data_IF_901558119623
#
_entry.id   IF_901558119623
#
_cell.length_a   1.000
_cell.length_b   1.000
_cell.length_c   1.000
_cell.angle_alpha   90.00
_cell.angle_beta   90.00
_cell.angle_gamma   90.00
#
_symmetry.space_group_name_H-M   'P 1'
#
loop_
_entity.id
_entity.type
_entity.pdbx_description
1 polymer ?
#
# COMPACT_ATOMS: atom_id res chain seq x y z
N UNK A 1 0.29 -18.30 -3.07
CA UNK A 1 -0.35 -18.66 -4.78
C UNK A 1 -1.77 -18.28 -4.57
N UNK A 2 -2.27 -17.32 -4.66
CA UNK A 2 -3.57 -17.10 -4.05
C UNK A 2 -4.56 -16.97 -5.46
N UNK A 3 -5.27 -18.34 -5.20
CA UNK A 3 -6.38 -18.59 -7.02
C UNK A 3 -7.37 -17.42 -6.20
N UNK A 4 -7.42 -16.39 -5.83
CA UNK A 4 -8.48 -15.23 -6.04
C UNK A 4 -8.27 -14.19 -7.11
N UNK A 5 -6.92 -13.84 -7.37
CA UNK A 5 -6.76 -13.55 -8.80
C UNK A 5 -7.03 -13.41 -10.19
N UNK A 6 -7.89 -14.98 -10.34
CA UNK A 6 -8.61 -15.34 -11.34
C UNK A 6 -9.40 -15.21 -11.31
N UNK A 7 -10.42 -14.80 -10.43
CA UNK A 7 -11.51 -14.15 -10.45
C UNK A 7 -12.01 -12.69 -10.47
N UNK A 8 -10.43 -12.02 -10.61
CA UNK A 8 -10.69 -10.70 -11.84
C UNK A 8 -10.89 -10.92 -13.18
N UNK A 9 -11.19 -12.08 -13.57
CA UNK A 9 -11.01 -11.81 -15.24
C UNK A 9 -12.62 -11.86 -15.51
N UNK A 10 -12.75 -11.26 -16.64
CA UNK A 10 -14.54 -11.16 -16.92
C UNK A 10 -15.06 -12.00 -17.45
N UNK A 11 -15.67 -12.81 -17.38
CA UNK A 11 -16.45 -13.78 -17.40
C UNK A 11 -17.44 -13.61 -19.03
N UNK A 12 -17.28 -13.13 -19.94
CA UNK A 12 -17.08 -13.53 -21.36
C UNK A 12 -16.58 -12.32 -22.35
N UNK A 13 -16.07 -12.45 -23.42
CA UNK A 13 -16.83 -13.17 -24.69
C UNK A 13 -15.69 -13.93 -25.23
N UNK A 14 -16.21 -14.80 -26.13
CA UNK A 14 -15.74 -16.12 -27.25
C UNK A 14 -15.71 -14.96 -29.10
N UNK A 15 -14.68 -14.40 -29.35
CA UNK A 15 -14.60 -13.36 -30.45
C UNK A 15 -14.14 -13.96 -31.26
N UNK A 16 -15.87 -15.06 -32.12
CA UNK A 16 -14.76 -15.24 -33.77
C UNK A 16 -14.48 -14.34 -34.67
N UNK A 17 -13.10 -14.90 -35.57
CA UNK A 17 -12.48 -13.95 -36.08
C UNK A 17 -13.65 -14.06 -37.57
N UNK A 18 -14.57 -13.14 -37.50
CA UNK A 18 -15.72 -12.75 -38.69
C UNK A 18 -14.68 -12.37 -39.88
N UNK A 19 -14.16 -13.12 -40.92
CA UNK A 19 -14.37 -12.38 -42.07
C UNK A 19 -15.71 -12.49 -43.02
N UNK A 20 -15.66 -11.45 -43.74
CA UNK A 20 -16.24 -11.23 -44.88
C UNK A 20 -16.18 -11.99 -46.01
N UNK A 21 -17.68 -12.42 -46.31
CA UNK A 21 -17.79 -12.64 -47.15
C UNK A 21 -19.50 -13.14 -47.81
N UNK A 22 -20.14 -12.24 -48.31
CA UNK A 22 -21.20 -12.74 -49.31
C UNK A 22 -22.33 -13.68 -49.38
N UNK A 23 -23.39 -13.12 -49.37
CA UNK A 23 -24.82 -14.00 -49.60
C UNK A 23 -25.22 -15.02 -49.53
N UNK A 24 -26.08 -15.78 -48.76
CA UNK A 24 -27.40 -15.98 -49.93
C UNK A 24 -28.60 -16.84 -48.00
N UNK A 25 -29.55 -16.56 -48.89
CA UNK A 25 -30.77 -16.82 -48.37
C UNK A 25 -31.25 -18.11 -48.34
N UNK A 26 -31.94 -18.91 -47.06
CA UNK A 26 -31.90 -19.70 -46.67
C UNK A 26 -33.03 -20.18 -44.98
N UNK A 27 -34.11 -19.88 -45.07
CA UNK A 27 -35.31 -20.68 -44.09
C UNK A 27 -35.35 -22.13 -43.84
N UNK A 28 -34.79 -22.27 -42.59
CA UNK A 28 -35.09 -23.17 -41.84
C UNK A 28 -35.34 -23.66 -40.66
N UNK A 29 -37.06 -24.09 -39.96
CA UNK A 29 -37.52 -23.73 -38.81
C UNK A 29 -37.17 -25.35 -37.83
N UNK A 30 -37.38 -25.25 -36.85
CA UNK A 30 -37.10 -26.04 -35.19
C UNK A 30 -36.16 -26.91 -34.64
N UNK A 31 -35.66 -26.80 -33.42
CA UNK A 31 -36.99 -27.51 -32.55
C UNK A 31 -36.16 -26.87 -31.20
N UNK A 32 -37.26 -26.66 -30.45
CA UNK A 32 -37.23 -26.43 -28.63
C UNK A 32 -36.92 -27.77 -27.96
N UNK A 33 -36.25 -28.09 -27.15
CA UNK A 33 -36.56 -29.30 -26.33
C UNK A 33 -36.58 -28.73 -24.92
N UNK A 34 -37.60 -28.52 -24.65
CA UNK A 34 -37.75 -28.52 -22.96
C UNK A 34 -37.64 -29.54 -21.88
N UNK A 35 -36.96 -29.91 -20.66
CA UNK A 35 -37.51 -31.06 -19.68
C UNK A 35 -36.80 -30.76 -18.85
N UNK A 36 -38.22 -31.10 -18.11
CA UNK A 36 -38.23 -30.53 -16.69
C UNK A 36 -37.52 -31.61 -15.59
N UNK A 37 -37.06 -31.52 -13.95
CA UNK A 37 -37.14 -32.18 -12.94
C UNK A 37 -36.74 -33.23 -13.01
N UNK A 38 -37.05 -33.95 -11.56
CA UNK A 38 -36.71 -33.63 -10.23
C UNK A 38 -35.26 -33.49 -9.05
N UNK A 39 -35.21 -33.09 -8.26
CA UNK A 39 -34.25 -33.31 -7.58
C UNK A 39 -34.11 -33.86 -6.45
N UNK A 40 -33.21 -34.17 -5.48
CA UNK A 40 -33.18 -34.64 -4.44
C UNK A 40 -31.65 -34.35 -3.44
N UNK A 41 -31.76 -34.00 -2.62
CA UNK A 41 -30.88 -33.86 -1.07
C UNK A 41 -30.29 -34.36 -0.65
N UNK A 42 -29.02 -34.80 -0.55
CA UNK A 42 -27.92 -35.75 0.13
C UNK A 42 -26.95 -34.91 1.24
N UNK A 43 -27.81 -34.89 1.88
CA UNK A 43 -26.59 -35.22 3.51
C UNK A 43 -26.25 -36.42 4.25
N UNK A 44 -24.93 -36.58 4.11
CA UNK A 44 -24.57 -37.82 5.08
C UNK A 44 -22.92 -37.60 5.53
N UNK A 45 -22.96 -37.51 6.75
CA UNK A 45 -21.39 -37.83 7.24
C UNK A 45 -20.88 -39.06 7.90
N UNK A 46 -19.67 -39.28 8.01
CA UNK A 46 -19.25 -40.40 8.91
C UNK A 46 -18.66 -41.07 8.06
N UNK A 47 -17.36 -41.17 8.52
CA UNK A 47 -16.27 -42.90 9.10
C UNK A 47 -16.10 -43.59 8.20
N UNK A 48 -14.53 -43.60 7.78
CA UNK A 48 -14.13 -45.14 7.55
C UNK A 48 -13.62 -45.72 8.50
N UNK A 49 -13.32 -46.86 9.25
CA UNK A 49 -12.34 -47.13 9.86
C UNK A 49 -12.20 -48.52 9.35
N UNK A 50 -10.25 -49.11 9.42
CA UNK A 50 -10.55 -50.51 8.83
C UNK A 50 -8.50 -50.34 9.52
N UNK A 51 -7.91 -50.39 10.79
CA UNK A 51 -7.37 -51.91 11.40
C UNK A 51 -6.14 -52.19 10.63
N UNK A 52 -5.11 -52.48 11.06
CA UNK A 52 -4.84 -52.87 12.37
C UNK A 52 -2.84 -53.87 11.91
N UNK A 53 -2.09 -53.54 13.07
CA UNK A 53 -0.82 -54.26 13.07
C UNK A 53 0.24 -53.83 14.14
N UNK A 54 0.14 -54.12 14.77
CA UNK A 54 1.52 -54.95 16.39
C UNK A 54 2.41 -53.84 16.34
N UNK A 55 3.05 -53.59 17.62
CA UNK A 55 3.82 -54.28 18.36
C UNK A 55 3.93 -53.62 19.74
N UNK A 56 4.28 -54.02 20.84
CA UNK A 56 4.07 -53.83 22.19
C UNK A 56 5.14 -52.75 22.98
N UNK A 57 5.08 -51.73 23.90
CA UNK A 57 5.62 -52.32 25.45
C UNK A 57 4.90 -51.46 26.40
N UNK A 58 4.91 -51.66 27.13
CA UNK A 58 4.42 -50.63 28.46
C UNK A 58 4.66 -50.22 29.53
N UNK A 59 4.59 -49.15 30.19
CA UNK A 59 5.24 -49.32 31.55
C UNK A 59 3.72 -47.56 31.92
N UNK A 60 3.20 -48.37 33.13
CA UNK A 60 2.34 -47.72 34.28
C UNK A 60 2.97 -46.61 35.14
N UNK A 61 2.98 -45.58 35.32
CA UNK A 61 3.16 -44.68 36.69
C UNK A 61 2.20 -43.51 36.98
N UNK A 62 1.77 -43.99 37.83
CA UNK A 62 0.85 -43.44 38.89
C UNK A 62 1.28 -41.81 39.85
N UNK A 63 0.62 -41.00 39.19
CA UNK A 63 0.72 -39.82 40.35
C UNK A 63 0.61 -38.86 41.08
N UNK A 64 0.19 -39.01 42.24
CA UNK A 64 -0.79 -38.48 43.33
C UNK A 64 -0.86 -37.30 43.03
N UNK A 65 -1.74 -36.51 43.48
CA UNK A 65 -1.80 -34.98 43.97
C UNK A 65 -2.14 -34.66 45.22
N UNK A 66 -1.33 -33.90 45.97
CA UNK A 66 -1.55 -33.85 47.35
C UNK A 66 -2.04 -31.76 47.07
N UNK A 67 -3.19 -31.87 48.26
CA UNK A 67 -3.01 -30.26 48.06
C UNK A 67 -2.43 -30.25 49.45
N UNK A 68 -2.49 -28.98 49.56
CA UNK A 68 -2.01 -28.42 51.09
C UNK A 68 -2.77 -26.97 50.98
N UNK A 69 -3.08 -27.26 52.37
CA UNK A 69 -3.80 -26.29 52.96
C UNK A 69 -2.94 -25.42 53.98
N UNK A 70 -2.66 -24.69 54.14
CA UNK A 70 -2.13 -23.82 55.52
C UNK A 70 -2.70 -22.74 55.87
N UNK A 71 -3.69 -22.66 56.98
CA UNK A 71 -4.16 -21.92 57.55
C UNK A 71 -3.64 -20.32 58.20
N UNK A 72 -3.96 -19.48 58.72
CA UNK A 72 -3.66 -17.88 59.09
C UNK A 72 -3.23 -18.35 60.44
N UNK A 73 -2.09 -17.30 61.26
CA UNK A 73 -2.26 -16.73 62.09
C UNK A 73 -1.77 -15.36 62.77
N UNK A 74 -2.79 -14.58 62.89
CA UNK A 74 -2.25 -13.00 63.58
C UNK A 74 -1.90 -13.52 65.24
N UNK A 75 -0.50 -12.61 65.43
CA UNK A 75 -0.36 -12.22 66.75
C UNK A 75 0.05 -10.64 66.62
N UNK A 76 -0.57 -9.87 67.27
CA UNK A 76 -0.07 -8.39 67.54
C UNK A 76 0.91 -8.71 68.95
N UNK A 77 1.75 -7.68 68.69
CA UNK A 77 2.32 -7.10 69.97
C UNK A 77 3.10 -5.74 69.84
N UNK A 78 2.70 -4.68 70.47
CA UNK A 78 2.75 -3.66 70.52
C UNK A 78 4.35 -3.37 71.45
N UNK A 79 5.57 -1.99 70.87
CA UNK A 79 6.29 -0.95 71.53
C UNK A 79 7.68 -1.49 72.01
N UNK A 80 8.31 -0.10 71.63
CA UNK A 80 9.59 -0.05 72.08
C UNK A 80 11.54 -0.23 71.74
N UNK A 81 11.71 1.03 71.67
CA UNK A 81 13.18 0.81 71.75
C UNK A 81 13.77 1.98 70.46
N UNK A 82 13.64 2.81 70.78
CA UNK A 82 15.21 3.93 70.39
C UNK A 82 16.23 3.39 70.11
N UNK A 83 17.10 3.38 69.67
CA UNK A 83 18.05 3.77 69.43
C UNK A 83 18.90 4.50 67.94
N UNK A 84 18.83 5.56 68.68
CA UNK A 84 19.93 6.14 67.05
C UNK A 84 21.15 6.11 66.79
N UNK A 85 21.65 5.01 66.09
CA UNK A 85 23.26 4.89 66.12
C UNK A 85 23.79 5.61 64.65
N UNK A 86 24.24 6.56 65.47
CA UNK A 86 24.98 7.67 64.23
C UNK A 86 26.03 6.64 63.25
N UNK A 87 26.10 6.47 61.87
CA UNK A 87 26.29 6.38 60.79
C UNK A 87 27.92 6.24 60.79
N UNK A 88 28.59 5.38 60.95
CA UNK A 88 30.45 4.90 60.88
C UNK A 88 30.60 5.88 59.38
N UNK A 89 31.75 6.32 59.89
CA UNK A 89 31.74 7.35 58.51
C UNK A 89 32.65 6.98 57.04
N UNK A 90 32.59 5.39 57.34
CA UNK A 90 32.36 4.57 56.30
C UNK A 90 31.15 4.28 55.75
N UNK A 91 30.00 4.20 56.22
CA UNK A 91 28.64 4.40 55.54
C UNK A 91 28.36 6.05 55.37
N UNK A 92 28.87 6.69 55.87
CA UNK A 92 28.81 8.25 55.24
C UNK A 92 29.36 8.55 54.08
N UNK A 93 30.58 7.79 53.56
CA UNK A 93 31.35 7.47 52.29
C UNK A 93 30.67 6.76 51.05
N UNK A 94 30.51 5.94 51.63
CA UNK A 94 29.25 5.15 50.97
C UNK A 94 28.20 5.65 50.75
N UNK A 95 27.27 6.25 51.42
CA UNK A 95 26.22 7.20 50.96
C UNK A 95 26.43 8.15 50.08
N UNK A 96 27.72 8.54 50.41
CA UNK A 96 28.17 10.17 49.43
C UNK A 96 29.00 9.79 48.04
N UNK A 97 29.27 8.32 47.77
CA UNK A 97 29.40 7.63 46.33
C UNK A 97 28.16 7.29 46.04
N UNK A 98 27.42 6.96 46.81
CA UNK A 98 25.82 6.23 46.46
C UNK A 98 24.96 7.39 45.77
N UNK A 99 25.34 8.56 46.48
CA UNK A 99 24.55 10.23 46.39
C UNK A 99 25.51 10.64 45.13
N UNK A 100 26.37 11.05 44.74
CA UNK A 100 27.22 11.20 43.79
C UNK A 100 27.04 10.29 42.18
N UNK A 101 26.85 8.58 42.79
CA UNK A 101 26.51 7.80 41.72
C UNK A 101 25.26 8.36 41.27
N UNK A 102 24.32 8.70 42.16
CA UNK A 102 23.07 8.75 41.56
C UNK A 102 22.85 10.02 41.07
N UNK A 103 23.72 11.18 41.51
CA UNK A 103 23.55 12.30 40.69
C UNK A 103 23.98 12.53 39.36
N UNK A 104 24.97 11.64 38.77
CA UNK A 104 25.48 11.21 37.63
C UNK A 104 24.77 11.16 37.13
N UNK A 105 23.90 9.69 37.37
CA UNK A 105 22.63 8.86 36.98
C UNK A 105 21.36 9.96 36.46
N UNK A 106 21.23 10.95 37.40
CA UNK A 106 20.11 11.62 37.50
C UNK A 106 20.86 12.64 36.27
N UNK A 107 21.84 13.05 36.28
CA UNK A 107 22.20 13.81 35.09
C UNK A 107 22.60 13.28 33.62
N UNK A 108 22.98 12.33 33.63
CA UNK A 108 22.76 11.07 32.91
C UNK A 108 21.28 10.96 32.19
N UNK A 109 20.43 11.05 33.00
CA UNK A 109 18.97 10.91 32.47
C UNK A 109 18.22 12.10 32.45
N UNK A 110 18.93 13.32 32.65
CA UNK A 110 18.79 14.54 32.60
C UNK A 110 19.29 14.90 31.36
N UNK A 111 20.40 14.40 30.91
CA UNK A 111 20.90 14.72 29.05
C UNK A 111 20.00 13.98 28.85
N UNK A 112 20.00 12.86 28.82
CA UNK A 112 18.83 11.80 27.90
C UNK A 112 17.74 12.12 27.60
N UNK A 113 17.30 13.03 28.68
CA UNK A 113 15.68 13.74 28.47
C UNK A 113 16.10 14.82 27.84
N UNK A 114 16.72 15.44 27.78
CA UNK A 114 17.42 16.65 26.77
C UNK A 114 17.07 15.95 25.23
N UNK A 115 18.22 14.69 25.38
CA UNK A 115 17.92 13.90 24.33
C UNK A 115 17.01 13.08 23.77
N UNK A 116 16.28 12.54 24.20
CA UNK A 116 15.00 12.35 24.97
C UNK A 116 13.72 13.73 24.53
N UNK A 117 14.04 14.36 23.92
CA UNK A 117 13.24 15.84 23.49
C UNK A 117 12.12 14.75 22.82
N UNK A 118 10.81 14.44 23.56
CA UNK A 118 9.77 14.66 23.23
C UNK A 118 9.44 15.27 21.62
N UNK A 119 9.33 14.60 20.73
CA UNK A 119 9.06 15.92 19.50
C UNK A 119 7.70 16.62 19.97
N UNK A 120 8.25 17.38 20.73
CA UNK A 120 7.81 18.62 20.56
C UNK A 120 8.61 19.43 19.19
N UNK A 121 7.75 18.19 18.23
CA UNK A 121 7.23 18.79 17.42
C UNK A 121 6.34 20.17 17.21
N UNK A 122 6.49 21.29 17.55
CA UNK A 122 5.70 21.85 16.97
C UNK A 122 4.25 21.57 16.87
N UNK A 123 3.15 21.78 17.78
CA UNK A 123 1.90 21.17 17.07
C UNK A 123 1.61 22.28 16.30
N UNK A 124 2.06 22.09 14.68
CA UNK A 124 1.57 22.31 14.19
C UNK A 124 0.86 21.18 13.38
N UNK A 125 0.02 20.30 13.99
CA UNK A 125 -1.11 20.66 13.45
C UNK A 125 -1.43 22.35 13.34
N UNK A 126 -1.38 22.19 12.31
CA UNK A 126 -2.20 23.20 11.14
C UNK A 126 -3.24 22.07 11.56
N UNK A 127 -4.73 22.41 12.52
CA UNK A 127 -5.51 22.05 12.09
C UNK A 127 -6.09 22.26 11.11
N UNK A 128 -6.12 21.06 10.46
CA UNK A 128 -6.92 20.66 9.08
C UNK A 128 -7.93 21.57 8.95
N UNK A 129 -7.48 22.98 8.76
CA UNK A 129 -9.12 24.13 8.55
C UNK A 129 -9.53 23.24 7.31
N UNK A 130 -10.37 22.21 7.67
CA UNK A 130 -11.61 21.72 6.97
C UNK A 130 -12.13 22.79 6.68
N UNK A 131 -12.37 23.53 5.90
CA UNK A 131 -13.37 24.43 5.27
C UNK A 131 -14.83 22.99 4.99
N UNK A 132 -15.28 23.26 6.30
CA UNK A 132 -16.57 22.82 5.94
C UNK A 132 -17.61 23.27 5.53
N UNK A 133 -17.80 22.47 4.14
CA UNK A 133 -18.17 22.46 2.79
C UNK A 133 -18.01 22.91 1.77
N UNK A 134 -16.60 22.80 1.96
CA UNK A 134 -15.91 23.42 0.64
C UNK A 134 -16.08 22.58 -0.75
N UNK A 135 -16.46 21.26 -0.81
CA UNK A 135 -17.01 20.25 -1.88
C UNK A 135 -18.22 20.09 -1.59
N UNK A 136 -19.41 21.01 -0.95
CA UNK A 136 -20.75 20.79 -1.34
C UNK A 136 -21.01 21.13 -2.54
N UNK A 137 -21.86 20.31 -2.84
CA UNK A 137 -22.70 20.48 -4.28
C UNK A 137 -21.61 20.02 -5.24
N UNK A 138 -20.00 19.86 -5.36
CA UNK A 138 -19.04 19.84 -6.20
C UNK A 138 -18.96 18.52 -6.85
N UNK A 139 -18.98 18.72 -8.27
CA UNK A 139 -19.07 17.30 -9.29
C UNK A 139 -17.80 17.51 -10.15
N UNK A 140 -17.34 15.82 -10.20
CA UNK A 140 -15.98 15.18 -10.21
C UNK A 140 -16.66 15.18 -11.61
N UNK A 141 -17.50 15.12 -12.44
CA UNK A 141 -17.83 14.90 -13.85
C UNK A 141 -17.08 15.61 -14.60
N UNK A 142 -17.54 17.03 -14.33
CA UNK A 142 -17.40 18.39 -14.81
C UNK A 142 -15.73 18.94 -14.78
N UNK A 143 -15.83 19.06 -13.14
CA UNK A 143 -14.92 20.28 -12.28
C UNK A 143 -14.85 21.68 -12.64
N UNK A 144 -13.82 21.76 -11.96
CA UNK A 144 -13.73 23.06 -12.15
C UNK A 144 -13.99 23.77 -13.56
N UNK A 145 -13.85 25.20 -13.80
CA UNK A 145 -13.34 25.50 -14.91
C UNK A 145 -11.98 25.18 -15.41
N UNK A 146 -12.02 25.14 -16.65
CA UNK A 146 -11.11 25.39 -17.24
C UNK A 146 -9.61 26.06 -16.39
N UNK A 147 -8.35 25.66 -16.59
CA UNK A 147 -7.36 26.30 -15.89
C UNK A 147 -7.46 27.28 -14.43
N UNK A 148 -8.43 26.33 -13.66
CA UNK A 148 -8.66 26.22 -12.68
C UNK A 148 -8.28 25.38 -11.68
N UNK A 149 -7.02 24.88 -11.20
CA UNK A 149 -6.60 23.71 -10.38
C UNK A 149 -6.79 23.66 -9.08
N UNK A 150 -7.78 22.58 -8.73
CA UNK A 150 -7.58 22.24 -7.54
C UNK A 150 -6.77 21.53 -6.56
N UNK A 151 -5.74 20.57 -7.17
CA UNK A 151 -4.99 20.09 -7.08
C UNK A 151 -3.36 20.54 -7.26
N UNK A 152 -2.94 20.39 -6.07
CA UNK A 152 -1.32 21.33 -5.93
C UNK A 152 -0.44 20.08 -7.21
N UNK A 153 0.33 21.35 -7.82
CA UNK A 153 1.17 20.25 -8.47
C UNK A 153 2.52 20.06 -8.05
N UNK A 154 2.04 18.72 -7.25
CA UNK A 154 3.22 18.10 -6.45
C UNK A 154 2.63 16.67 -6.26
N UNK A 155 4.14 15.83 -6.59
CA UNK A 155 3.64 14.46 -7.09
C UNK A 155 4.76 13.78 -5.75
N UNK A 156 4.10 12.64 -5.38
CA UNK A 156 4.08 12.14 -4.12
C UNK A 156 4.67 10.58 -4.46
N UNK A 157 5.95 10.17 -3.96
CA UNK A 157 6.66 8.67 -3.91
C UNK A 157 6.74 8.07 -2.39
N UNK A 158 6.14 6.98 -2.15
CA UNK A 158 6.39 6.27 -0.84
C UNK A 158 6.94 4.76 -1.40
N UNK A 159 8.26 4.93 -0.16
CA UNK A 159 9.47 4.10 0.08
C UNK A 159 9.35 3.66 1.33
N UNK A 160 8.85 2.16 1.59
CA UNK A 160 9.29 1.66 2.93
C UNK A 160 10.51 1.14 2.62
N UNK A 161 11.27 0.41 3.53
CA UNK A 161 12.50 -0.16 3.73
C UNK A 161 12.95 -0.43 2.07
N UNK A 162 13.17 0.34 1.44
CA UNK A 162 13.80 0.30 0.17
C UNK A 162 14.90 1.87 0.26
N UNK A 163 15.75 1.86 0.60
CA UNK A 163 17.10 2.65 0.62
C UNK A 163 17.83 2.98 -0.83
N UNK A 164 17.43 1.24 -1.56
CA UNK A 164 18.14 1.60 -3.09
C UNK A 164 17.42 1.65 -3.94
N UNK A 165 17.63 2.52 -5.30
CA UNK A 165 16.60 3.02 -6.10
C UNK A 165 16.81 1.61 -7.17
N UNK A 166 15.60 1.42 -7.90
CA UNK A 166 16.15 0.19 -9.04
C UNK A 166 16.31 1.49 -10.20
N UNK A 167 16.95 1.02 -11.49
CA UNK A 167 16.83 1.53 -12.72
C UNK A 167 15.25 1.82 -13.53
N UNK A 168 14.15 0.93 -13.01
CA UNK A 168 12.96 0.77 -13.44
C UNK A 168 12.32 2.24 -12.42
N UNK A 169 12.56 2.46 -11.09
CA UNK A 169 12.30 3.47 -10.41
C UNK A 169 12.77 4.93 -10.82
N UNK A 170 14.16 4.72 -11.28
CA UNK A 170 14.48 6.21 -11.66
C UNK A 170 13.51 6.45 -12.88
N UNK A 171 13.19 5.45 -14.18
CA UNK A 171 12.50 5.99 -15.54
C UNK A 171 11.35 6.35 -14.26
N UNK A 172 10.50 5.83 -13.97
CA UNK A 172 9.50 6.48 -13.27
C UNK A 172 9.58 7.78 -13.38
N UNK A 173 10.44 8.12 -11.90
CA UNK A 173 10.42 9.03 -11.79
C UNK A 173 11.11 10.46 -12.75
N UNK A 174 11.90 10.02 -13.06
CA UNK A 174 12.26 10.55 -14.43
C UNK A 174 11.06 11.05 -15.27
N UNK A 175 10.07 10.21 -15.92
CA UNK A 175 9.07 10.39 -16.84
C UNK A 175 8.24 11.32 -15.97
N UNK A 176 7.56 11.16 -14.34
CA UNK A 176 6.86 11.89 -13.83
C UNK A 176 7.48 13.61 -14.14
N UNK A 177 9.01 13.58 -13.64
CA UNK A 177 9.59 14.79 -14.07
C UNK A 177 9.23 15.71 -15.47
N UNK A 178 9.74 14.51 -16.49
CA UNK A 178 9.74 15.49 -17.78
C UNK A 178 8.33 15.53 -18.35
N UNK A 179 7.52 14.66 -18.04
CA UNK A 179 6.48 14.58 -19.13
C UNK A 179 4.97 15.22 -18.41
N UNK A 180 5.12 15.37 -16.61
CA UNK A 180 3.97 15.95 -16.28
C UNK A 180 4.54 17.45 -15.55
N UNK A 181 6.06 17.71 -15.44
CA UNK A 181 6.71 18.70 -14.69
C UNK A 181 5.99 19.33 -13.53
N UNK A 182 6.25 18.45 -12.66
CA UNK A 182 5.75 18.85 -11.23
C UNK A 182 6.35 19.83 -10.24
N UNK A 183 6.07 20.87 -9.66
CA UNK A 183 6.69 22.11 -8.96
C UNK A 183 7.57 21.25 -8.02
N UNK A 184 7.22 19.94 -7.44
CA UNK A 184 8.70 19.72 -6.33
C UNK A 184 7.97 17.93 -6.50
N UNK A 185 8.85 17.31 -6.23
CA UNK A 185 8.58 15.40 -5.65
C UNK A 185 9.12 15.21 -4.48
N UNK A 186 8.14 15.14 -4.12
CA UNK A 186 8.02 14.47 -2.34
C UNK A 186 8.64 12.96 -2.58
N UNK A 187 9.46 12.65 -1.81
CA UNK A 187 9.61 11.34 -1.15
C UNK A 187 9.43 11.00 0.15
N UNK A 188 8.44 9.94 0.56
CA UNK A 188 8.19 9.93 1.52
C UNK A 188 8.39 8.37 1.98
N UNK A 189 9.41 8.42 3.54
CA UNK A 189 10.59 6.86 3.27
C UNK A 189 11.00 7.02 4.91
N UNK A 190 11.02 5.41 5.33
CA UNK A 190 11.66 5.59 6.63
C UNK A 190 13.07 5.49 6.32
N UNK A 191 13.46 6.47 5.61
CA UNK A 191 15.46 6.34 5.58
C UNK A 191 15.17 8.27 5.20
N UNK A 192 16.53 8.59 5.46
CA UNK A 192 16.66 10.04 5.47
C UNK A 192 17.32 10.48 3.67
N UNK A 193 17.42 9.45 3.29
CA UNK A 193 17.72 9.43 1.63
C UNK A 193 17.71 8.31 0.94
N UNK A 194 18.16 8.35 -0.38
CA UNK A 194 18.15 7.27 -1.04
C UNK A 194 19.93 6.71 -1.52
N UNK A 195 20.27 5.57 -1.83
CA UNK A 195 21.56 5.23 -2.36
C UNK A 195 21.41 4.48 -3.62
N UNK A 196 22.46 4.50 -4.03
CA UNK A 196 22.68 3.51 -5.46
C UNK A 196 22.69 4.89 -6.70
N UNK A 197 23.73 4.01 -8.53
CA UNK A 197 23.54 4.88 -9.25
C UNK A 197 22.33 5.69 -9.82
N UNK A 198 21.30 4.96 -9.65
CA UNK A 198 19.88 5.47 -10.19
C UNK A 198 19.66 6.54 -9.35
N UNK A 199 19.30 6.42 -8.08
CA UNK A 199 19.20 7.29 -7.22
C UNK A 199 20.50 8.73 -7.60
N UNK A 200 21.37 8.84 -7.99
CA UNK A 200 22.87 9.48 -8.18
C UNK A 200 21.94 10.33 -9.68
N UNK A 201 21.57 9.42 -10.60
CA UNK A 201 20.84 10.06 -12.21
C UNK A 201 19.86 10.91 -11.19
N UNK A 202 18.94 10.47 -10.63
CA UNK A 202 17.38 11.03 -10.48
C UNK A 202 18.05 12.44 -9.52
N UNK A 203 19.16 12.58 -8.63
CA UNK A 203 19.12 13.60 -7.77
C UNK A 203 19.90 14.63 -8.44
N UNK A 204 20.62 14.33 -9.72
CA UNK A 204 21.78 15.20 -10.28
C UNK A 204 21.27 15.79 -11.26
N UNK A 205 19.51 14.95 -11.66
CA UNK A 205 18.87 15.48 -12.97
C UNK A 205 18.67 17.08 -13.26
N UNK A 206 19.38 18.17 -13.74
CA UNK A 206 18.45 19.89 -13.92
C UNK A 206 17.36 19.68 -13.90
N UNK A 207 17.06 20.60 -13.25
CA UNK A 207 15.76 21.19 -12.72
C UNK A 207 14.90 20.42 -12.13
N UNK A 208 15.31 19.38 -11.51
CA UNK A 208 14.56 18.71 -10.53
C UNK A 208 14.79 18.97 -8.86
N UNK A 209 13.63 19.93 -8.20
CA UNK A 209 13.12 20.01 -7.26
C UNK A 209 12.73 18.39 -6.66
N UNK A 210 13.16 18.35 -5.32
CA UNK A 210 12.83 17.34 -4.46
C UNK A 210 13.15 17.26 -2.93
N UNK A 211 12.20 16.81 -2.45
CA UNK A 211 12.53 16.75 -0.71
C UNK A 211 11.78 15.19 -0.23
N UNK A 212 12.49 14.95 0.78
CA UNK A 212 12.23 14.06 1.74
C UNK A 212 11.13 14.12 2.88
N UNK A 213 10.60 13.29 3.18
CA UNK A 213 9.38 13.33 4.54
C UNK A 213 9.48 11.98 4.91
N UNK A 214 10.22 11.80 6.41
CA UNK A 214 10.39 11.16 7.07
C UNK A 214 8.71 10.26 7.71
N UNK A 215 8.90 9.43 7.11
CA UNK A 215 7.52 8.42 7.80
C UNK A 215 7.70 7.16 8.02
N UNK A 216 7.49 6.65 9.30
CA UNK A 216 7.61 5.23 9.92
C UNK A 216 6.47 4.66 9.16
N UNK A 217 7.13 3.68 8.97
CA UNK A 217 5.74 2.11 8.66
C UNK A 217 5.08 2.12 9.69
N UNK A 218 4.19 2.28 9.62
CA UNK A 218 2.98 2.09 10.95
C UNK A 218 2.87 0.57 11.04
N UNK A 219 2.42 0.02 12.17
CA UNK A 219 1.99 -1.38 12.27
C UNK A 219 0.88 -1.87 12.88
N UNK A 220 -0.20 -0.64 12.71
CA UNK A 220 -1.86 -0.85 13.19
C UNK A 220 -2.61 0.31 12.57
N UNK A 221 -3.88 0.18 12.21
CA UNK A 221 -4.73 1.55 12.37
C UNK A 221 -5.74 1.00 12.91
N UNK A 222 -6.43 2.04 13.80
CA UNK A 222 -7.43 2.24 14.42
C UNK A 222 -7.93 0.98 15.23
N UNK A 223 -6.46 0.79 15.96
CA UNK A 223 -6.65 -0.30 17.07
C UNK A 223 -6.37 -1.49 16.83
N UNK A 224 -6.41 -1.61 15.04
CA UNK A 224 -5.96 -3.20 14.50
C UNK A 224 -4.96 -3.09 13.90
N UNK A 225 -3.76 -4.79 14.49
CA UNK A 225 -2.56 -4.31 13.71
C UNK A 225 -2.49 -5.12 11.99
N UNK A 226 -1.69 -4.30 11.16
CA UNK A 226 -1.86 -4.95 9.79
C UNK A 226 -1.41 -6.62 10.11
N UNK A 227 -1.91 -7.18 9.17
CA UNK A 227 -1.70 -8.34 8.68
C UNK A 227 0.29 -8.81 8.27
N UNK A 228 0.89 -9.61 9.01
CA UNK A 228 2.06 -9.87 8.91
C UNK A 228 2.33 -10.20 7.91
N UNK A 229 1.60 -10.93 6.83
CA UNK A 229 2.11 -11.22 5.70
C UNK A 229 1.86 -10.08 4.45
N UNK A 230 1.12 -9.10 4.35
CA UNK A 230 0.62 -8.07 3.75
C UNK A 230 1.19 -6.44 4.29
N UNK A 231 2.05 -6.98 5.10
CA UNK A 231 2.42 -5.63 6.30
C UNK A 231 3.00 -4.14 5.71
N UNK A 232 3.46 -4.48 4.62
CA UNK A 232 4.35 -3.01 4.27
C UNK A 232 2.82 -2.80 2.98
N UNK A 233 2.25 -3.45 2.43
CA UNK A 233 1.46 -2.97 1.54
C UNK A 233 0.27 -2.75 2.04
N UNK A 234 -0.23 -3.23 3.14
CA UNK A 234 -1.54 -2.18 3.53
C UNK A 234 -0.95 -1.16 4.95
N UNK A 235 0.00 -1.31 5.12
CA UNK A 235 0.81 0.06 5.46
C UNK A 235 0.98 1.25 4.41
N UNK A 236 1.17 0.57 3.41
CA UNK A 236 1.19 1.97 2.28
C UNK A 236 0.04 1.89 1.81
N UNK A 237 -0.74 1.46 1.84
CA UNK A 237 -2.42 1.46 1.41
C UNK A 237 -3.25 2.59 2.14
N UNK A 238 -2.64 2.88 3.70
CA UNK A 238 -3.31 3.56 4.57
C UNK A 238 -2.64 5.20 4.37
N UNK A 239 -1.50 4.67 4.61
CA UNK A 239 -0.15 5.93 4.52
C UNK A 239 -0.15 6.82 3.29
N UNK A 240 -0.63 6.35 2.28
CA UNK A 240 -0.96 6.87 1.18
C UNK A 240 -1.73 8.14 0.92
N UNK A 241 -3.07 7.18 1.80
CA UNK A 241 -4.09 8.22 2.34
C UNK A 241 -3.60 9.43 2.64
N UNK A 242 -3.49 8.96 4.17
CA UNK A 242 -2.75 10.41 5.07
C UNK A 242 -1.94 10.83 4.72
N UNK A 243 -0.72 10.94 3.48
CA UNK A 243 -0.32 11.74 2.80
C UNK A 243 -1.12 12.57 2.20
N UNK A 244 -2.12 12.35 1.11
CA UNK A 244 -3.00 12.70 0.40
C UNK A 244 -3.89 13.24 0.97
N UNK A 245 -4.34 13.14 2.14
CA UNK A 245 -5.37 14.13 3.18
C UNK A 245 -4.10 15.23 3.74
N UNK A 246 -2.90 15.00 4.07
CA UNK A 246 -2.05 16.04 4.45
C UNK A 246 -1.55 17.60 3.15
N UNK A 247 -1.53 16.66 1.80
CA UNK A 247 -0.43 17.65 1.02
C UNK A 247 -1.69 17.74 0.07
N UNK A 248 -2.50 16.82 -0.16
CA UNK A 248 -3.12 16.64 -2.04
C UNK A 248 -2.40 16.22 -2.62
N UNK A 249 -1.88 16.78 -4.19
CA UNK A 249 -1.10 16.44 -4.88
C UNK A 249 -1.65 15.10 -6.10
N UNK A 250 -0.51 14.38 -6.39
CA UNK A 250 -0.35 13.35 -7.23
C UNK A 250 0.81 12.55 -6.57
N UNK A 251 0.00 11.35 -6.07
CA UNK A 251 0.31 10.16 -5.30
C UNK A 251 0.42 9.33 -6.76
N UNK A 252 2.17 8.58 -6.71
CA UNK A 252 2.21 7.48 -8.22
C UNK A 252 2.70 6.70 -7.32
N UNK A 253 2.42 5.09 -7.13
CA UNK A 253 3.61 3.91 -7.07
C UNK A 253 4.41 4.06 -7.89
N UNK A 254 5.62 3.52 -6.96
CA UNK A 254 6.61 3.11 -7.81
C UNK A 254 7.42 3.20 -8.84
N UNK A 255 6.39 2.45 -9.62
CA UNK A 255 6.58 1.53 -10.84
C UNK A 255 5.36 2.23 -11.30
N UNK A 256 4.63 3.04 -11.67
CA UNK A 256 3.79 4.20 -12.60
C UNK A 256 5.44 5.36 -13.37
N UNK A 257 4.66 4.81 -14.67
CA UNK A 257 5.49 5.65 -15.81
C UNK A 257 4.22 6.55 -15.91
N UNK A 258 4.45 8.21 -16.05
CA UNK A 258 3.87 9.12 -16.41
C UNK A 258 4.32 9.37 -17.90
N UNK A 259 3.27 9.03 -18.59
CA UNK A 259 3.10 9.34 -20.52
C UNK A 259 2.90 10.79 -20.53
N UNK A 260 1.84 11.43 -20.46
CA UNK A 260 1.65 12.42 -20.57
C UNK A 260 1.07 13.41 -19.20
N UNK A 261 1.34 15.05 -19.79
CA UNK A 261 0.85 15.56 -18.85
C UNK A 261 -0.82 15.51 -17.94
N UNK A 262 -0.63 15.35 -16.54
CA UNK A 262 -1.80 15.26 -15.78
C UNK A 262 -2.33 16.47 -15.27
N UNK A 263 -2.14 17.43 -15.88
CA UNK A 263 -2.54 18.58 -15.30
C UNK A 263 -4.21 19.14 -15.41
N UNK A 264 -4.81 18.14 -16.52
CA UNK A 264 -6.47 18.02 -17.16
C UNK A 264 -7.50 17.19 -16.04
N UNK A 265 -6.02 16.54 -14.88
CA UNK A 265 -7.30 16.29 -13.34
C UNK A 265 -6.99 16.75 -12.84
N UNK A 266 -5.94 17.74 -12.21
CA UNK A 266 -6.17 19.00 -11.38
C UNK A 266 -7.37 19.86 -11.42
N UNK A 267 -7.97 19.71 -11.85
CA UNK A 267 -9.44 20.83 -12.10
C UNK A 267 -10.33 19.45 -10.89
N UNK A 268 -10.53 18.60 -10.70
CA UNK A 268 -11.19 17.57 -10.27
C UNK A 268 -10.91 17.85 -8.55
N UNK A 269 -11.73 17.56 -7.42
CA UNK A 269 -11.51 17.30 -6.54
C UNK A 269 -10.58 15.70 -5.82
N UNK A 270 -10.93 15.09 -6.95
CA UNK A 270 -10.43 13.49 -6.82
C UNK A 270 -10.13 13.22 -8.17
N UNK A 271 -9.22 12.64 -8.98
CA UNK A 271 -9.36 11.31 -9.94
C UNK A 271 -8.48 10.40 -9.71
N UNK A 272 -9.07 9.33 -10.21
CA UNK A 272 -8.88 7.91 -9.90
C UNK A 272 -9.03 7.18 -11.17
N UNK A 273 -8.52 5.89 -11.66
CA UNK A 273 -8.19 4.66 -11.95
C UNK A 273 -9.49 4.33 -11.71
N UNK A 274 -10.43 4.15 -12.88
CA UNK A 274 -11.94 3.13 -11.87
C UNK A 274 -12.43 2.73 -13.24
N UNK A 275 -12.71 1.81 -13.67
CA UNK A 275 -13.61 1.29 -14.71
C UNK A 275 -14.38 0.36 -14.20
N UNK A 276 -15.50 -0.32 -15.13
CA UNK A 276 -17.03 -0.19 -14.93
C UNK A 276 -16.73 -1.60 -14.14
N UNK A 277 -17.49 -1.80 -13.15
CA UNK A 277 -17.80 -3.41 -12.95
C UNK A 277 -16.11 -3.56 -11.94
N UNK A 278 -15.10 -2.50 -12.00
CA UNK A 278 -14.07 -2.92 -11.17
C UNK A 278 -13.45 -2.09 -9.91
N UNK A 279 -13.05 -2.81 -8.83
CA UNK A 279 -11.93 -2.11 -8.17
C UNK A 279 -11.84 -0.83 -8.30
N UNK A 280 -11.37 0.32 -7.55
CA UNK A 280 -10.48 1.56 -7.80
C UNK A 280 -9.19 0.91 -7.79
N UNK A 281 -8.12 1.35 -8.87
CA UNK A 281 -7.09 1.43 -8.53
C UNK A 281 -6.35 2.43 -7.77
N UNK A 282 -5.61 2.03 -7.16
CA UNK A 282 -4.40 2.94 -6.01
C UNK A 282 -3.16 3.10 -6.56
N UNK A 283 -2.71 3.02 -7.84
CA UNK A 283 -1.21 3.19 -7.90
C UNK A 283 -1.44 4.61 -8.53
N UNK A 284 -2.19 5.52 -9.16
CA UNK A 284 -2.74 6.70 -9.10
C UNK A 284 -3.50 7.54 -8.60
N UNK A 285 -3.37 8.37 -7.65
CA UNK A 285 -4.56 9.34 -7.22
C UNK A 285 -3.65 10.76 -7.32
N UNK A 286 -5.04 11.63 -7.75
CA UNK A 286 -4.99 12.68 -8.10
C UNK A 286 -5.87 13.73 -6.98
N UNK A 287 -5.58 14.38 -6.06
CA UNK A 287 -6.49 14.62 -5.41
C UNK A 287 -6.17 16.21 -4.56
N UNK A 288 -7.19 17.07 -4.37
CA UNK A 288 -6.81 17.92 -3.18
C UNK A 288 -7.41 17.55 -2.19
N UNK A 289 -6.47 17.91 -1.12
CA UNK A 289 -6.30 17.67 0.45
C UNK A 289 -7.93 17.50 1.12
N UNK A 290 -8.32 17.96 0.56
CA UNK A 290 -9.82 18.21 1.18
C UNK A 290 -11.12 16.86 0.40
N UNK A 291 -10.41 16.30 -0.21
CA UNK A 291 -11.18 15.51 -1.01
C UNK A 291 -12.31 14.58 -0.09
N UNK A 292 -13.29 14.72 -0.38
CA UNK A 292 -14.61 14.50 0.49
C UNK A 292 -14.43 12.38 0.65
N UNK A 293 -13.24 11.93 -0.56
CA UNK A 293 -13.78 11.08 -0.71
C UNK A 293 -12.41 9.98 0.20
N UNK A 294 -11.57 11.00 0.75
CA UNK A 294 -10.36 10.27 1.01
C UNK A 294 -10.78 9.97 2.37
N UNK A 295 -11.49 10.88 3.34
CA UNK A 295 -11.92 10.87 4.57
C UNK A 295 -12.89 9.20 4.63
N UNK A 296 -13.69 9.27 3.76
CA UNK A 296 -14.58 7.75 3.46
C UNK A 296 -13.76 7.08 3.13
N UNK A 297 -12.87 7.09 2.55
CA UNK A 297 -12.43 6.16 2.04
C UNK A 297 -11.23 5.45 3.55
N UNK A 298 -10.40 6.95 4.53
CA UNK A 298 -9.85 6.08 5.57
C UNK A 298 -10.73 5.53 6.57
N UNK A 299 -12.03 6.13 6.55
CA UNK A 299 -12.88 5.63 7.61
C UNK A 299 -13.46 4.19 6.82
N UNK A 300 -12.96 3.54 6.42
CA UNK A 300 -13.60 1.99 6.26
C UNK A 300 -12.47 1.17 6.36
N UNK A 301 -11.72 1.72 6.73
CA UNK A 301 -10.22 0.71 7.55
C UNK A 301 -10.71 0.64 8.99
N UNK A 302 -11.81 1.49 9.64
CA UNK A 302 -12.15 1.12 11.01
C UNK A 302 -13.14 -0.84 11.18
N UNK A 303 -12.98 -1.30 10.04
CA UNK A 303 -13.25 -2.87 9.85
C UNK A 303 -12.43 -3.23 8.48
N UNK A 304 -11.14 -3.91 9.34
CA UNK A 304 -10.14 -4.04 8.38
C UNK A 304 -10.07 -5.60 8.57
N UNK A 305 -9.51 -5.83 7.07
CA UNK A 305 -10.14 -7.56 6.96
C UNK A 305 -8.05 -7.69 6.34
N UNK A 306 -7.75 -8.80 7.60
CA UNK A 306 -5.93 -8.81 7.39
C UNK A 306 -5.42 -9.38 6.06
N UNK A 307 -6.03 -10.87 6.05
CA UNK A 307 -6.26 -11.50 5.30
C UNK A 307 -6.33 -11.35 3.43
N UNK A 308 -7.04 -10.61 3.41
CA UNK A 308 -7.49 -9.58 1.79
C UNK A 308 -6.55 -8.53 1.50
N UNK A 309 -5.30 -8.99 0.66
CA UNK A 309 -4.33 -7.75 0.08
C UNK A 309 -5.05 -7.03 -0.55
N UNK A 310 -5.85 -7.32 -1.48
CA UNK A 310 -6.40 -5.88 -2.26
C UNK A 310 -7.80 -5.18 -1.98
N UNK A 311 -8.07 -5.94 -1.36
CA UNK A 311 -9.60 -5.52 -0.42
C UNK A 311 -10.01 -4.19 -0.19
N UNK A 312 -9.11 -4.77 0.83
CA UNK A 312 -9.21 -2.98 2.26
C UNK A 312 -9.08 -1.83 0.82
N UNK A 313 -8.00 -1.46 0.27
CA UNK A 313 -7.43 -0.75 -0.58
C UNK A 313 -8.64 -0.09 -1.93
N UNK A 314 -8.52 -1.06 -2.61
CA UNK A 314 -9.31 -0.90 -3.72
C UNK A 314 -10.85 -1.24 -3.36
N UNK A 315 -11.33 -2.29 -3.09
CA UNK A 315 -12.78 -3.09 -3.38
C UNK A 315 -13.41 -2.60 -2.60
N UNK A 316 -13.34 -2.89 -1.07
CA UNK A 316 -14.16 -2.52 0.20
C UNK A 316 -14.72 -0.89 -0.17
N UNK A 317 -13.98 0.26 -0.42
CA UNK A 317 -14.40 1.84 -0.49
C UNK A 317 -14.58 1.86 -1.92
N UNK A 318 -14.73 0.97 -3.03
CA UNK A 318 -15.67 1.07 -4.21
C UNK A 318 -17.10 0.47 -4.05
N UNK A 319 -16.94 -0.58 -3.31
CA UNK A 319 -18.17 -1.42 -2.83
C UNK A 319 -19.69 -0.27 -1.77
N UNK A 320 -18.62 -0.16 -0.57
CA UNK A 320 -19.66 0.74 0.52
C UNK A 320 -19.88 1.99 -0.13
N UNK A 321 -18.76 2.40 -1.05
CA UNK A 321 -18.87 4.31 -1.39
C UNK A 321 -19.15 4.98 -2.67
N UNK A 322 -18.09 4.42 -3.38
CA UNK A 322 -18.06 4.85 -4.61
C UNK A 322 -19.71 4.13 -5.39
N UNK A 323 -20.05 3.05 -5.23
CA UNK A 323 -21.18 2.29 -5.78
C UNK A 323 -22.69 3.00 -5.81
N UNK A 324 -22.33 3.52 -4.64
CA UNK A 324 -23.28 4.57 -3.90
C UNK A 324 -23.48 6.12 -4.54
N UNK A 325 -22.22 6.20 -4.64
CA UNK A 325 -21.57 7.60 -4.67
C UNK A 325 -20.90 7.83 -5.19
N UNK A 326 -20.85 7.89 -6.84
CA UNK A 326 -19.80 7.90 -7.51
C UNK A 326 -19.30 9.23 -7.95
N UNK A 327 -20.35 10.45 -8.00
CA UNK A 327 -20.12 11.54 -7.76
C UNK A 327 -18.55 12.43 -6.76
N UNK A 328 -18.26 11.52 -5.79
CA UNK A 328 -17.07 11.49 -5.37
C UNK A 328 -15.77 12.03 -6.09
N UNK A 329 -15.64 11.32 -7.23
CA UNK A 329 -14.57 11.70 -7.54
C UNK A 329 -14.76 11.33 -9.50
N UNK A 330 -13.76 11.97 -9.49
CA UNK A 330 -13.41 11.88 -11.90
C UNK A 330 -13.02 10.50 -11.83
N UNK A 331 -13.43 9.49 -12.70
CA UNK A 331 -13.56 8.61 -13.19
C UNK A 331 -12.50 8.33 -14.52
N UNK A 332 -11.27 7.42 -14.52
CA UNK A 332 -10.42 7.61 -15.12
C UNK A 332 -10.65 6.64 -15.73
N UNK A 333 -11.19 5.64 -17.39
CA UNK A 333 -11.43 4.87 -17.52
C UNK A 333 -10.28 4.34 -18.31
N UNK A 334 -9.82 3.20 -18.14
CA UNK A 334 -8.63 2.41 -18.70
C UNK A 334 -7.17 3.69 -19.00
N UNK A 335 -6.87 4.73 -19.05
CA UNK A 335 -6.40 5.85 -19.37
C UNK A 335 -5.25 5.74 -18.73
N UNK A 336 -5.53 5.52 -17.44
CA UNK A 336 -4.79 5.55 -16.47
C UNK A 336 -4.22 4.34 -16.03
N UNK A 337 -4.09 3.24 -16.75
CA UNK A 337 -2.92 2.72 -17.09
C UNK A 337 -3.19 1.49 -16.40
N UNK A 338 -3.73 1.26 -15.24
CA UNK A 338 -4.19 0.47 -14.10
C UNK A 338 -4.18 -0.93 -14.20
N UNK A 339 -5.17 -1.38 -15.50
CA UNK A 339 -5.56 -2.60 -15.90
C UNK A 339 -4.24 -3.28 -16.20
N UNK A 340 -4.42 -4.71 -16.26
CA UNK A 340 -3.75 -5.59 -16.98
C UNK A 340 -2.78 -5.42 -18.16
N UNK A 341 -1.56 -4.37 -18.28
CA UNK A 341 -0.59 -4.59 -19.06
C UNK A 341 0.49 -5.13 -19.81
N UNK A 342 0.57 -6.29 -18.90
CA UNK A 342 2.17 -7.09 -18.63
C UNK A 342 2.31 -7.43 -20.40
N UNK A 343 1.46 -7.97 -20.75
CA UNK A 343 1.87 -8.29 -22.01
C UNK A 343 2.19 -7.41 -23.61
N UNK A 344 1.27 -6.19 -23.23
CA UNK A 344 1.74 -5.20 -23.78
C UNK A 344 3.19 -4.27 -23.45
N UNK A 345 3.87 -4.81 -22.38
CA UNK A 345 4.71 -3.60 -21.62
C UNK A 345 6.16 -4.80 -22.07
N UNK A 346 5.90 -5.93 -21.91
CA UNK A 346 7.07 -6.77 -22.16
C UNK A 346 7.16 -7.74 -23.47
N UNK A 347 6.13 -8.04 -23.90
CA UNK A 347 6.00 -9.39 -24.95
C UNK A 347 5.96 -8.94 -26.11
N UNK A 348 5.55 -6.86 -26.11
CA UNK A 348 4.93 -7.01 -27.98
C UNK A 348 5.39 -5.82 -27.90
N UNK A 349 5.70 -4.82 -29.19
CA UNK A 349 5.69 -3.50 -29.13
C UNK A 349 4.34 -2.88 -29.45
N UNK A 350 3.69 -2.20 -28.47
CA UNK A 350 2.54 -1.57 -27.97
C UNK A 350 2.12 -0.17 -28.50
N UNK A 351 1.99 0.24 -30.03
CA UNK A 351 2.29 1.29 -31.09
C UNK A 351 1.46 2.35 -30.24
N UNK A 352 0.34 1.95 -29.37
CA UNK A 352 -0.69 2.74 -28.44
C UNK A 352 -0.43 3.50 -27.24
N UNK A 353 0.85 3.23 -26.61
CA UNK A 353 0.86 3.43 -25.45
C UNK A 353 0.93 4.62 -24.92
N UNK A 354 1.08 5.80 -25.99
CA UNK A 354 1.13 7.02 -26.05
C UNK A 354 0.38 7.52 -26.08
N UNK A 355 -1.00 7.32 -25.66
CA UNK A 355 -2.38 7.75 -25.59
C UNK A 355 -2.70 7.15 -23.90
N UNK A 356 -1.53 6.49 -23.41
CA UNK A 356 -2.19 6.48 -21.97
C UNK A 356 -1.99 7.84 -21.32
N UNK A 357 -2.13 8.17 -20.25
CA UNK A 357 -1.76 9.10 -18.98
C UNK A 357 -0.71 8.71 -18.33
N UNK A 358 -0.97 7.67 -17.66
CA UNK A 358 -0.07 6.55 -17.42
C UNK A 358 -0.43 5.46 -17.66
N UNK A 359 0.42 4.74 -17.45
CA UNK A 359 0.90 3.42 -17.26
C UNK A 359 1.33 2.69 -16.14
N UNK A 360 0.58 1.96 -15.53
CA UNK A 360 1.51 0.77 -14.37
C UNK A 360 2.23 -0.43 -14.64
N UNK A 361 3.58 -0.36 -14.32
CA UNK A 361 4.35 -1.34 -15.19
C UNK A 361 4.62 -2.55 -14.75
N UNK A 362 3.59 -3.09 -13.66
CA UNK A 362 3.19 -4.10 -12.78
C UNK A 362 4.68 -5.28 -12.68
N UNK A 363 5.59 -4.23 -12.82
CA UNK A 363 7.03 -4.71 -12.46
C UNK A 363 6.97 -5.79 -11.37
N UNK A 364 6.46 -6.40 -10.00
CA UNK A 364 6.77 -6.96 -9.51
C UNK A 364 6.07 -8.62 -9.53
N UNK A 365 4.77 -8.00 -10.90
CA UNK A 365 4.02 -9.35 -11.15
C UNK A 365 4.38 -10.22 -11.92
N UNK A 366 5.72 -9.37 -12.97
CA UNK A 366 6.19 -10.33 -13.87
C UNK A 366 6.78 -11.84 -13.58
N UNK A 367 7.50 -12.43 -12.40
CA UNK A 367 7.38 -13.69 -11.99
C UNK A 367 6.73 -14.32 -12.23
N UNK A 368 4.87 -14.00 -12.44
CA UNK A 368 4.14 -14.82 -12.35
C UNK A 368 3.26 -14.38 -13.73
N UNK A 369 3.21 -13.67 -14.44
CA UNK A 369 2.80 -12.96 -15.53
C UNK A 369 3.70 -12.80 -16.88
N UNK A 370 5.02 -13.04 -16.71
CA UNK A 370 6.07 -12.65 -17.84
C UNK A 370 7.05 -13.74 -17.71
N UNK A 371 6.49 -14.92 -17.04
CA UNK A 371 7.50 -15.64 -16.68
C UNK A 371 8.92 -16.03 -17.72
N UNK A 372 8.85 -16.31 -19.43
CA UNK A 372 9.71 -16.97 -20.19
C UNK A 372 10.46 -15.40 -20.47
N UNK A 373 9.79 -14.03 -20.55
CA UNK A 373 10.77 -12.82 -20.71
C UNK A 373 11.39 -12.77 -19.93
N UNK A 374 11.01 -13.16 -18.72
CA UNK A 374 11.89 -13.00 -17.26
C UNK A 374 12.76 -13.72 -17.38
N UNK A 375 12.74 -15.10 -17.48
CA UNK A 375 14.11 -15.88 -17.61
C UNK A 375 15.26 -14.65 -18.68
N UNK A 376 14.70 -14.36 -20.06
CA UNK A 376 15.57 -13.57 -20.68
C UNK A 376 16.14 -12.49 -20.17
N UNK A 377 15.21 -11.11 -19.45
CA UNK A 377 15.62 -10.49 -19.09
C UNK A 377 14.86 -9.93 -17.72
N UNK A 378 15.54 -10.96 -16.82
CA UNK A 378 14.99 -10.56 -14.76
C UNK A 378 15.23 -9.49 -14.65
N UNK A 379 16.08 -8.69 -14.71
CA UNK A 379 16.82 -7.01 -14.35
C UNK A 379 16.19 -6.08 -15.66
N UNK A 380 16.41 -4.61 -15.26
CA UNK A 380 16.38 -4.03 -15.84
C UNK A 380 17.29 -3.20 -15.65
N UNK A 381 18.28 -2.28 -16.70
CA UNK A 381 19.39 -1.37 -16.18
C UNK A 381 19.83 -0.73 -17.55
N UNK A 382 20.88 0.32 -17.40
CA UNK A 382 21.05 1.15 -18.66
C UNK A 382 21.71 0.40 -19.73
N UNK A 383 21.93 -0.88 -19.41
CA UNK A 383 22.86 -1.37 -20.82
C UNK A 383 21.97 -2.61 -21.66
N UNK A 384 20.64 -3.09 -20.87
CA UNK A 384 20.36 -3.87 -21.41
C UNK A 384 19.01 -3.53 -22.05
N UNK A 385 18.58 -1.90 -21.43
CA UNK A 385 17.50 -1.57 -22.27
C UNK A 385 17.95 -0.87 -23.18
N UNK A 386 18.74 -1.19 -23.70
CA UNK A 386 19.61 -0.26 -25.09
C UNK A 386 18.89 -1.25 -26.27
N UNK A 387 19.05 -2.89 -26.06
CA UNK A 387 18.64 -3.43 -27.17
C UNK A 387 17.06 -4.22 -26.70
N UNK A 388 16.19 -3.68 -25.76
CA UNK A 388 15.07 -4.67 -25.24
C UNK A 388 14.25 -4.17 -25.95
N UNK A 389 13.34 -4.82 -27.03
CA UNK A 389 12.88 -4.43 -28.08
C UNK A 389 11.11 -4.42 -28.16
N UNK A 390 10.87 -4.38 -26.71
CA UNK A 390 9.58 -4.09 -26.23
C UNK A 390 9.16 -2.73 -25.73
N UNK A 391 7.79 -2.58 -25.88
CA UNK A 391 7.51 -1.08 -25.25
C UNK A 391 7.86 -0.98 -23.99
N UNK A 392 8.31 -1.34 -22.88
CA UNK A 392 8.73 -1.15 -21.82
C UNK A 392 10.27 -0.13 -22.19
N UNK A 393 11.03 -0.98 -23.37
CA UNK A 393 12.25 -0.51 -24.03
C UNK A 393 12.26 0.79 -24.05
N UNK A 394 11.37 0.54 -25.00
CA UNK A 394 10.91 2.51 -25.65
C UNK A 394 10.92 3.43 -24.61
N UNK A 395 10.33 2.88 -23.36
CA UNK A 395 9.46 3.77 -22.85
C UNK A 395 10.26 4.12 -22.03
N UNK A 396 11.63 3.37 -21.31
CA UNK A 396 12.38 3.52 -20.68
C UNK A 396 13.96 4.72 -21.04
N UNK A 397 13.91 4.42 -22.88
CA UNK A 397 15.22 4.91 -23.51
C UNK A 397 15.07 5.95 -23.38
N UNK A 398 14.05 6.42 -23.73
CA UNK A 398 12.82 7.73 -23.86
C UNK A 398 12.98 8.89 -22.95
N UNK A 399 12.89 8.60 -21.73
CA UNK A 399 13.09 9.35 -20.13
C UNK A 399 14.77 9.44 -19.47
N UNK A 400 14.97 8.01 -19.81
CA UNK A 400 16.34 8.13 -18.57
C UNK A 400 17.97 8.76 -20.12
N UNK A 401 17.13 8.99 -21.76
CA UNK A 401 18.53 9.57 -22.18
C UNK A 401 19.14 8.23 -22.58
N UNK A 402 18.77 7.53 -23.06
CA UNK A 402 19.77 6.00 -24.13
C UNK A 402 19.27 6.09 -25.17
N UNK A 403 20.28 6.42 -26.24
CA UNK A 403 20.46 6.12 -27.68
C UNK A 403 20.12 4.80 -27.92
#
# INVERSE_FOLDING_TARGET
MDLLELLMLPKSHVDFVGKQSIRKEGQIKMKKNILTGPGVHVTVASQWWITLGCSRKGRIQRRSYRVSVHESRNLNYNQEGARIVGMRAKQLRFLAVMSAGLLILVALWYTSLENLHPLTGRNRTTDLQLIPGLFEGFNNETGTQEGTYLVPNIIHFLRFKQKTFTFVGAVCVLSAFKNHRPDKILFHTDFGSFIGPYWEKVKTTSGLVYEFRNVTLPDSIFGQNFSKAYHIWHASDVTRIKILMEYGGIFLDNDIYVVQNLNKFRKFEMAIGWDDNQCLGTQILICNKNARFLRLWLDSYHQYYPDQWYYNAGCKPTEEVLYKRPELVHRVKLLFGVHMLVSNLYRTLWKEWRQQYTIHLLMRHRSYLDKEHLQKCPTFDENNIRDYPMTFGEMAREVYGIS
#
